data_IF_172424349306
#
_entry.id   IF_172424349306
#
_cell.length_a   1.000
_cell.length_b   1.000
_cell.length_c   1.000
_cell.angle_alpha   90.00
_cell.angle_beta   90.00
_cell.angle_gamma   90.00
#
_symmetry.space_group_name_H-M   'P 1'
#
loop_
_entity.id
_entity.type
_entity.pdbx_description
1 polymer ?
#
# COMPACT_ATOMS: atom_id res chain seq x y z
N UNK A 1 -11.79 37.35 -51.93
CA UNK A 1 -11.50 37.53 -53.55
C UNK A 1 -12.91 37.99 -54.38
N UNK A 2 -12.67 38.78 -54.80
CA UNK A 2 -14.01 39.39 -55.83
C UNK A 2 -14.18 38.13 -57.28
N UNK A 3 -14.86 38.37 -57.97
CA UNK A 3 -15.36 38.14 -59.50
C UNK A 3 -14.61 39.50 -60.17
N UNK A 4 -14.81 38.98 -61.26
CA UNK A 4 -13.96 40.01 -62.47
C UNK A 4 -15.27 40.76 -63.31
N UNK A 5 -14.85 42.22 -63.03
CA UNK A 5 -16.04 42.98 -63.13
C UNK A 5 -16.00 44.14 -64.34
N UNK A 6 -15.00 43.88 -65.09
CA UNK A 6 -14.86 44.30 -66.45
C UNK A 6 -15.52 44.51 -67.34
N UNK A 7 -15.63 45.56 -68.07
CA UNK A 7 -16.74 45.72 -68.98
C UNK A 7 -16.99 45.10 -69.88
N UNK A 8 -15.60 43.89 -70.07
CA UNK A 8 -15.94 42.60 -71.25
C UNK A 8 -16.15 41.37 -70.22
N UNK A 9 -16.26 41.52 -68.98
CA UNK A 9 -16.82 39.86 -68.24
C UNK A 9 -17.94 39.56 -69.02
N UNK A 10 -18.73 37.99 -68.19
CA UNK A 10 -19.19 38.05 -68.51
C UNK A 10 -20.67 38.79 -67.70
N UNK A 11 -22.00 38.57 -67.92
CA UNK A 11 -23.27 38.99 -67.26
C UNK A 11 -22.62 38.20 -65.96
N UNK A 12 -22.52 37.13 -65.36
CA UNK A 12 -22.34 36.38 -63.84
C UNK A 12 -20.84 36.54 -63.71
N UNK A 13 -20.04 37.83 -64.22
CA UNK A 13 -18.72 37.97 -63.82
C UNK A 13 -17.64 36.79 -63.23
N UNK A 14 -17.59 36.25 -64.67
CA UNK A 14 -16.70 35.34 -65.46
C UNK A 14 -15.78 35.75 -66.84
N UNK A 15 -14.96 35.41 -66.85
CA UNK A 15 -14.01 34.89 -67.56
C UNK A 15 -14.79 34.29 -69.14
N UNK A 16 -14.74 35.33 -70.44
CA UNK A 16 -14.99 34.43 -71.44
C UNK A 16 -13.47 34.82 -72.32
N UNK A 17 -12.98 33.73 -73.34
CA UNK A 17 -12.35 33.99 -74.22
C UNK A 17 -12.64 34.59 -75.50
N UNK A 18 -13.68 35.58 -75.60
CA UNK A 18 -14.54 36.01 -76.20
C UNK A 18 -15.30 34.78 -77.48
N UNK A 19 -15.32 35.45 -78.46
CA UNK A 19 -15.80 34.20 -79.78
C UNK A 19 -15.70 35.60 -81.40
N UNK A 20 -14.62 35.41 -81.92
CA UNK A 20 -14.07 36.59 -83.13
C UNK A 20 -15.28 36.48 -84.42
N UNK A 21 -16.05 35.15 -84.01
CA UNK A 21 -17.24 35.01 -85.42
C UNK A 21 -18.62 36.02 -84.89
N UNK A 22 -18.98 36.33 -83.73
CA UNK A 22 -19.75 37.00 -83.20
C UNK A 22 -19.00 38.58 -82.69
N UNK A 23 -19.80 39.43 -82.22
CA UNK A 23 -18.79 40.83 -81.62
C UNK A 23 -19.38 40.05 -80.63
N UNK A 24 -18.43 39.47 -79.86
CA UNK A 24 -18.07 39.17 -78.17
C UNK A 24 -16.62 39.46 -77.80
N UNK A 25 -15.92 40.26 -77.43
CA UNK A 25 -14.69 40.40 -76.74
C UNK A 25 -14.32 39.74 -76.17
N UNK A 26 -12.94 39.23 -75.92
CA UNK A 26 -12.51 38.72 -74.57
C UNK A 26 -12.47 39.45 -73.54
N UNK A 27 -12.50 38.74 -72.42
CA UNK A 27 -12.16 39.21 -71.16
C UNK A 27 -10.92 40.18 -70.64
N UNK A 28 -11.09 41.58 -70.55
CA UNK A 28 -10.07 42.18 -69.83
C UNK A 28 -9.64 42.32 -68.66
N UNK A 29 -8.60 41.39 -67.90
CA UNK A 29 -8.37 41.47 -66.77
C UNK A 29 -7.72 42.75 -66.09
N UNK A 30 -8.27 43.47 -65.25
CA UNK A 30 -8.23 43.91 -64.56
C UNK A 30 -6.85 44.25 -62.98
N UNK A 31 -6.27 45.78 -63.16
CA UNK A 31 -5.47 45.14 -61.75
C UNK A 31 -6.24 45.20 -60.61
N UNK A 32 -7.45 45.83 -60.49
CA UNK A 32 -8.47 45.25 -59.52
C UNK A 32 -8.48 43.71 -59.29
N UNK A 33 -8.71 43.27 -60.23
CA UNK A 33 -8.94 41.82 -59.28
C UNK A 33 -7.27 41.21 -58.80
N UNK A 34 -6.61 41.26 -60.23
CA UNK A 34 -5.18 40.57 -59.64
C UNK A 34 -4.75 41.30 -58.57
N UNK A 35 -4.99 42.43 -58.27
CA UNK A 35 -4.29 42.89 -56.56
C UNK A 35 -5.02 42.41 -55.47
N UNK A 36 -6.53 41.95 -55.82
CA UNK A 36 -7.37 41.18 -55.14
C UNK A 36 -6.97 39.89 -54.59
N UNK A 37 -6.60 39.16 -56.00
CA UNK A 37 -5.61 37.96 -55.55
C UNK A 37 -4.50 37.96 -54.81
N UNK A 38 -3.63 39.14 -55.11
CA UNK A 38 -2.26 39.00 -54.46
C UNK A 38 -2.60 39.55 -52.62
N UNK A 39 -3.63 40.35 -52.58
CA UNK A 39 -4.11 40.80 -50.91
C UNK A 39 -4.61 39.32 -50.35
N UNK A 40 -5.86 38.34 -50.90
CA UNK A 40 -6.10 37.14 -50.03
C UNK A 40 -4.59 36.26 -50.14
N UNK A 41 -3.87 35.81 -51.11
CA UNK A 41 -2.44 35.20 -50.79
C UNK A 41 -1.88 35.64 -49.58
N UNK A 42 -1.66 37.50 -49.54
CA UNK A 42 -0.44 37.97 -48.56
C UNK A 42 -1.82 37.73 -47.32
N UNK A 43 -3.02 37.59 -47.15
CA UNK A 43 -3.48 37.88 -46.09
C UNK A 43 -3.41 36.00 -45.23
N UNK A 44 -3.23 34.83 -46.45
CA UNK A 44 -2.73 33.83 -45.92
C UNK A 44 -1.66 33.40 -45.10
N UNK A 45 -0.70 34.07 -45.66
CA UNK A 45 0.61 34.52 -45.14
C UNK A 45 0.64 35.08 -43.90
N UNK A 46 -0.02 36.38 -43.35
CA UNK A 46 -0.63 36.89 -42.23
C UNK A 46 -0.49 36.00 -41.28
N UNK A 47 -1.98 35.88 -41.49
CA UNK A 47 -2.64 34.68 -40.73
C UNK A 47 -1.22 33.94 -40.16
N UNK A 48 -0.66 33.04 -40.94
CA UNK A 48 0.18 31.93 -40.78
C UNK A 48 1.43 32.47 -40.03
N UNK A 49 1.33 34.08 -39.63
CA UNK A 49 2.80 34.72 -39.58
C UNK A 49 4.11 34.53 -40.42
N UNK A 50 3.57 33.88 -41.40
CA UNK A 50 4.92 34.23 -42.48
C UNK A 50 5.15 35.51 -42.99
N UNK A 51 6.29 36.02 -43.06
CA UNK A 51 6.92 37.60 -43.77
C UNK A 51 6.76 36.94 -45.52
N UNK A 52 6.45 37.76 -46.69
CA UNK A 52 6.36 37.98 -47.90
C UNK A 52 8.04 37.49 -48.28
N UNK A 53 8.38 37.17 -48.98
CA UNK A 53 9.73 37.02 -49.34
C UNK A 53 9.49 36.29 -51.21
N UNK A 54 9.45 38.02 -51.91
CA UNK A 54 9.80 37.81 -53.60
C UNK A 54 10.67 36.75 -53.86
N UNK A 55 11.60 36.36 -52.88
CA UNK A 55 12.60 35.03 -53.86
C UNK A 55 12.15 33.68 -53.42
N UNK A 56 10.78 33.29 -52.78
CA UNK A 56 10.58 32.45 -52.12
C UNK A 56 8.96 32.20 -52.75
N UNK A 57 8.72 31.24 -54.06
CA UNK A 57 7.81 30.83 -54.95
C UNK A 57 6.87 30.00 -53.49
N UNK A 58 7.60 29.06 -52.80
CA UNK A 58 6.86 27.87 -51.81
C UNK A 58 6.18 28.79 -50.08
N UNK A 59 6.20 30.06 -50.30
CA UNK A 59 5.47 30.73 -48.74
C UNK A 59 4.10 30.27 -48.78
N UNK A 60 3.44 30.59 -49.72
CA UNK A 60 1.93 29.96 -49.91
C UNK A 60 1.48 28.89 -49.30
N UNK A 61 2.73 27.69 -49.85
CA UNK A 61 2.63 26.42 -49.54
C UNK A 61 2.66 25.98 -47.98
N UNK A 62 4.12 26.48 -47.35
CA UNK A 62 4.11 26.79 -45.91
C UNK A 62 3.43 27.06 -44.65
N UNK A 63 2.83 28.64 -45.33
CA UNK A 63 1.97 28.75 -44.35
C UNK A 63 0.57 28.21 -44.39
N UNK A 64 0.38 27.60 -45.42
CA UNK A 64 -1.15 26.57 -45.27
C UNK A 64 -0.59 24.99 -44.58
N UNK A 65 0.37 24.92 -44.65
CA UNK A 65 1.23 23.65 -43.76
C UNK A 65 0.79 23.77 -42.57
N UNK A 66 1.51 25.53 -41.65
CA UNK A 66 1.43 25.83 -40.46
C UNK A 66 0.22 25.90 -40.17
N UNK A 67 -0.70 26.47 -40.75
CA UNK A 67 -2.29 26.83 -40.65
C UNK A 67 -2.64 25.53 -40.29
N UNK A 68 -2.48 24.09 -40.73
CA UNK A 68 -3.32 23.30 -40.42
C UNK A 68 -2.55 22.57 -38.81
N UNK A 69 -1.36 22.66 -39.18
CA UNK A 69 -0.68 22.05 -38.01
C UNK A 69 -1.04 22.53 -36.79
N UNK A 70 -1.14 24.14 -36.63
CA UNK A 70 -1.68 24.70 -35.67
C UNK A 70 -3.18 24.13 -35.21
N UNK A 71 -4.29 23.42 -36.08
CA UNK A 71 -5.45 23.12 -35.24
C UNK A 71 -5.56 21.87 -34.63
N UNK A 72 -4.56 21.29 -34.32
CA UNK A 72 -4.96 20.56 -32.98
C UNK A 72 -3.76 20.50 -32.31
N UNK A 73 -3.74 21.59 -31.46
CA UNK A 73 -2.64 21.45 -30.22
C UNK A 73 -2.63 20.18 -29.36
N UNK A 74 -1.52 20.27 -28.78
CA UNK A 74 -1.01 19.65 -28.44
C UNK A 74 -1.72 19.57 -26.43
N UNK A 75 -2.10 18.99 -25.64
CA UNK A 75 -3.18 19.38 -24.17
C UNK A 75 -2.25 20.14 -23.18
N UNK A 76 -2.54 21.07 -22.59
CA UNK A 76 -2.39 21.75 -21.89
C UNK A 76 -2.79 21.97 -20.89
N UNK A 77 -2.31 22.04 -19.32
CA UNK A 77 -3.07 22.30 -18.09
C UNK A 77 -4.06 23.38 -18.79
N UNK A 78 -5.46 22.98 -18.02
CA UNK A 78 -6.78 23.86 -18.75
C UNK A 78 -7.14 23.88 -20.04
N UNK A 79 -6.35 23.33 -20.49
CA UNK A 79 -6.32 23.90 -22.26
C UNK A 79 -7.01 22.42 -23.10
N UNK A 80 -7.57 21.99 -23.45
CA UNK A 80 -8.33 21.01 -23.90
C UNK A 80 -7.22 20.75 -25.32
N UNK A 81 -6.72 19.52 -25.78
CA UNK A 81 -6.35 19.36 -26.86
C UNK A 81 -5.89 17.52 -27.40
N UNK A 82 -4.94 17.81 -28.21
CA UNK A 82 -4.52 16.12 -28.08
C UNK A 82 -3.60 15.67 -27.75
N UNK A 83 -3.54 14.68 -26.72
CA UNK A 83 -2.74 13.90 -26.09
C UNK A 83 -1.15 13.29 -26.81
N UNK A 84 -0.62 13.78 -26.20
CA UNK A 84 1.14 13.44 -27.00
C UNK A 84 1.37 12.87 -25.24
N UNK A 85 1.45 10.66 -25.30
CA UNK A 85 2.12 10.31 -25.18
C UNK A 85 3.45 10.63 -24.75
N UNK A 86 4.06 11.10 -23.47
CA UNK A 86 5.46 11.35 -23.45
C UNK A 86 6.27 9.71 -23.42
N UNK A 87 5.61 8.07 -23.22
CA UNK A 87 5.99 7.27 -22.90
C UNK A 87 6.51 7.02 -21.34
N UNK A 88 6.01 8.09 -20.77
CA UNK A 88 6.20 7.64 -19.18
C UNK A 88 5.11 7.71 -18.26
N UNK A 89 4.51 9.36 -18.19
CA UNK A 89 3.20 9.53 -17.53
C UNK A 89 2.08 9.15 -18.48
N UNK A 90 1.96 8.97 -19.49
CA UNK A 90 0.88 8.17 -20.77
C UNK A 90 1.29 7.60 -21.62
N UNK A 91 1.06 6.76 -21.60
CA UNK A 91 1.41 5.31 -22.47
C UNK A 91 0.57 5.00 -23.26
N UNK A 92 0.83 4.12 -24.61
CA UNK A 92 0.04 3.51 -25.56
C UNK A 92 0.54 2.68 -26.14
N UNK A 93 -0.17 1.22 -25.78
CA UNK A 93 0.37 0.13 -26.01
C UNK A 93 0.38 -0.39 -27.10
N UNK A 94 0.55 -1.45 -27.58
CA UNK A 94 0.76 -2.00 -29.17
C UNK A 94 -0.35 -2.40 -29.92
N UNK A 95 -1.32 -2.32 -28.96
CA UNK A 95 -3.05 -2.54 -29.24
C UNK A 95 -3.70 -1.30 -29.72
N UNK A 96 -3.47 0.17 -29.30
CA UNK A 96 -3.43 1.09 -29.25
C UNK A 96 -4.50 1.81 -28.19
N UNK A 97 -4.23 1.33 -27.03
CA UNK A 97 -5.02 0.92 -25.48
C UNK A 97 -4.17 2.58 -24.81
N UNK A 98 -4.83 3.67 -24.28
CA UNK A 98 -4.14 5.16 -24.27
C UNK A 98 -4.34 4.77 -22.38
N UNK A 99 -3.26 4.81 -21.79
CA UNK A 99 -3.06 4.31 -19.83
C UNK A 99 -2.60 5.38 -19.66
N UNK A 100 -3.27 5.81 -18.74
CA UNK A 100 -2.42 7.04 -17.72
C UNK A 100 -1.88 6.20 -16.74
N UNK A 101 -0.70 6.40 -16.67
CA UNK A 101 0.57 5.43 -15.73
C UNK A 101 -0.14 6.08 -14.54
N UNK A 102 -1.00 5.84 -13.95
CA UNK A 102 -0.80 6.19 -13.00
C UNK A 102 0.34 5.46 -11.82
N UNK A 103 1.34 5.49 -12.09
CA UNK A 103 2.53 5.32 -11.29
C UNK A 103 1.97 4.98 -9.90
N UNK A 104 2.17 4.11 -10.04
CA UNK A 104 2.49 2.98 -8.62
C UNK A 104 2.07 3.24 -7.35
N UNK A 105 0.96 3.65 -7.20
CA UNK A 105 0.27 4.40 -5.84
C UNK A 105 0.77 3.72 -4.44
N UNK A 106 1.24 2.45 -5.26
CA UNK A 106 2.01 2.54 -3.39
C UNK A 106 3.64 1.90 -4.11
N UNK A 107 4.75 2.18 -3.60
CA UNK A 107 6.08 2.23 -4.26
C UNK A 107 6.34 1.09 -3.01
N UNK A 108 7.31 -0.13 -3.03
CA UNK A 108 7.73 -1.74 -2.57
C UNK A 108 8.44 -0.34 -1.27
N UNK A 109 8.33 -0.68 -0.58
CA UNK A 109 9.08 0.18 0.80
C UNK A 109 7.41 0.66 1.56
N UNK A 110 6.61 0.54 1.42
CA UNK A 110 5.45 0.45 2.26
C UNK A 110 5.15 -0.66 2.88
N UNK A 111 5.13 -0.46 4.62
CA UNK A 111 4.91 -1.90 4.81
C UNK A 111 3.41 -2.78 5.64
N UNK A 112 3.05 -3.58 5.34
CA UNK A 112 2.25 -4.33 6.12
C UNK A 112 2.64 -5.64 7.26
N UNK A 113 2.08 -5.43 8.36
CA UNK A 113 1.98 -6.17 9.14
C UNK A 113 0.83 -7.93 9.36
N UNK A 114 -0.20 -6.85 9.22
CA UNK A 114 -1.56 -7.93 9.25
C UNK A 114 -1.53 -8.93 7.99
N UNK A 115 -2.30 -10.38 8.32
CA UNK A 115 -1.63 -11.43 7.16
C UNK A 115 -2.80 -11.07 6.15
N UNK A 116 -2.54 -10.54 4.61
CA UNK A 116 -3.82 -10.33 3.81
C UNK A 116 -3.78 -11.50 2.83
N UNK A 117 -4.90 -11.95 2.58
CA UNK A 117 -4.68 -13.19 1.51
C UNK A 117 -3.93 -13.32 0.14
N UNK A 118 -4.15 -11.69 -0.02
CA UNK A 118 -3.92 -11.30 -1.16
C UNK A 118 -3.44 -9.80 -1.25
N UNK A 119 -1.67 -10.15 -1.40
CA UNK A 119 -1.16 -8.80 -1.46
C UNK A 119 -1.50 -7.73 -2.51
N UNK A 120 -1.33 -6.72 -1.77
CA UNK A 120 -1.25 -5.92 -2.87
C UNK A 120 -0.02 -5.19 -3.43
N UNK A 121 -0.25 -5.08 -4.63
CA UNK A 121 0.68 -4.63 -5.60
C UNK A 121 1.94 -3.45 -4.92
N UNK A 122 2.87 -3.50 -5.06
CA UNK A 122 3.99 -2.59 -4.35
C UNK A 122 3.91 -2.75 -2.56
N UNK A 123 3.35 -4.12 -2.19
CA UNK A 123 3.99 -4.70 -0.83
C UNK A 123 4.47 -5.68 -0.34
N UNK A 124 5.52 -5.63 0.51
CA UNK A 124 6.31 -6.76 0.84
C UNK A 124 5.96 -6.82 2.69
N UNK A 125 5.84 -8.27 3.23
CA UNK A 125 5.42 -8.31 4.44
C UNK A 125 6.87 -8.34 5.32
N UNK A 126 6.67 -7.70 6.42
CA UNK A 126 7.86 -7.60 7.31
C UNK A 126 7.91 -8.69 8.46
N UNK A 127 8.20 -9.94 7.94
CA UNK A 127 8.55 -11.34 7.83
C UNK A 127 10.06 -11.70 7.79
N UNK A 128 10.89 -10.77 8.27
CA UNK A 128 11.97 -11.67 7.86
C UNK A 128 12.58 -12.41 6.33
N UNK A 129 11.71 -12.15 5.06
CA UNK A 129 11.69 -12.52 4.24
C UNK A 129 12.51 -12.28 2.86
N UNK A 130 13.28 -13.03 2.50
CA UNK A 130 14.34 -12.11 1.49
C UNK A 130 13.63 -12.44 0.14
N UNK A 131 13.61 -11.38 -0.53
CA UNK A 131 13.33 -11.00 -1.61
C UNK A 131 13.75 -11.12 -3.24
N UNK A 132 13.88 -12.14 -3.85
CA UNK A 132 15.05 -12.73 -4.94
C UNK A 132 14.55 -12.53 -6.48
N UNK A 133 15.36 -12.41 -6.73
CA UNK A 133 15.25 -11.87 -8.74
C UNK A 133 13.64 -11.51 -8.88
N UNK A 134 12.60 -11.47 -9.54
CA UNK A 134 11.36 -11.26 -9.61
C UNK A 134 10.52 -11.04 -8.44
N UNK A 135 9.97 -10.22 -8.21
CA UNK A 135 8.46 -9.95 -7.26
C UNK A 135 7.85 -9.12 -7.70
N UNK A 136 6.21 -9.64 -7.39
CA UNK A 136 5.29 -9.16 -8.20
C UNK A 136 5.57 -8.53 -9.81
N UNK A 137 6.00 -9.34 -10.56
CA UNK A 137 6.55 -8.67 -11.95
C UNK A 137 7.34 -7.69 -12.05
N UNK A 138 8.23 -7.48 -10.89
CA UNK A 138 9.44 -6.55 -11.51
C UNK A 138 10.60 -7.40 -10.93
N UNK A 139 11.85 -7.07 -11.20
CA UNK A 139 13.00 -7.64 -10.55
C UNK A 139 13.13 -6.39 -9.35
N UNK A 140 13.98 -7.02 -7.70
CA UNK A 140 13.81 -5.89 -6.68
C UNK A 140 14.73 -4.86 -7.55
N UNK A 141 15.98 -4.92 -8.39
CA UNK A 141 16.14 -3.60 -8.45
C UNK A 141 15.98 -2.53 -9.16
N UNK A 142 14.64 -3.00 -9.88
CA UNK A 142 13.77 -2.44 -10.92
C UNK A 142 12.47 -1.64 -9.92
N UNK A 143 12.78 -1.68 -8.81
CA UNK A 143 11.47 -0.88 -7.78
C UNK A 143 12.69 0.51 -7.32
N UNK A 144 11.63 1.56 -6.71
CA UNK A 144 12.28 2.72 -6.27
C UNK A 144 13.33 3.08 -5.15
N UNK A 145 12.63 1.74 -4.34
CA UNK A 145 13.29 1.44 -3.04
C UNK A 145 15.00 1.11 -3.28
N UNK A 146 15.21 -0.13 -4.41
CA UNK A 146 16.88 -0.30 -4.78
C UNK A 146 17.20 1.03 -4.63
N UNK A 147 16.97 2.14 -5.37
CA UNK A 147 17.86 3.09 -5.53
C UNK A 147 17.61 4.00 -4.06
N UNK A 148 16.96 4.31 -3.61
CA UNK A 148 16.50 4.59 -2.58
C UNK A 148 17.80 4.46 -1.01
N UNK A 149 17.76 3.22 -1.14
CA UNK A 149 18.63 2.21 0.18
C UNK A 149 20.10 2.87 -0.22
N UNK A 150 20.65 3.03 -1.41
CA UNK A 150 21.97 3.59 -1.86
C UNK A 150 22.32 4.72 -1.20
N UNK A 151 21.26 5.78 -0.92
CA UNK A 151 21.35 6.88 -0.86
C UNK A 151 22.17 7.41 1.00
N UNK A 152 22.40 8.41 0.86
CA UNK A 152 22.81 8.70 2.30
C UNK A 152 21.94 8.51 3.75
N UNK A 153 20.81 8.42 3.27
CA UNK A 153 19.88 8.43 4.21
C UNK A 153 19.03 7.47 3.67
N UNK A 154 18.91 6.42 2.84
CA UNK A 154 18.36 5.01 3.19
C UNK A 154 19.18 3.68 3.71
N UNK A 155 20.69 4.49 3.49
CA UNK A 155 21.78 3.82 4.35
C UNK A 155 21.78 3.26 5.90
N UNK A 156 20.79 4.73 6.55
CA UNK A 156 20.62 4.51 7.62
C UNK A 156 19.12 3.98 8.65
N UNK A 157 18.86 2.49 6.99
CA UNK A 157 17.53 1.67 7.31
C UNK A 157 18.04 0.47 6.79
N UNK A 158 19.51 0.37 6.74
CA UNK A 158 20.24 -0.83 6.57
C UNK A 158 21.40 -1.65 7.55
N UNK A 159 21.38 -2.81 7.55
CA UNK A 159 22.18 -3.37 8.38
C UNK A 159 23.07 -4.57 7.60
N UNK A 160 24.11 -5.42 7.97
CA UNK A 160 24.65 -6.14 7.47
C UNK A 160 23.87 -7.36 7.59
N UNK A 161 23.57 -8.74 7.24
CA UNK A 161 22.87 -10.17 7.37
C UNK A 161 23.51 -10.60 8.21
N UNK A 162 25.02 -9.90 8.58
CA UNK A 162 25.08 -10.63 10.19
C UNK A 162 25.01 -9.86 11.03
N UNK A 163 24.44 -8.35 11.26
CA UNK A 163 24.06 -8.04 12.18
C UNK A 163 22.49 -7.90 12.16
N UNK A 164 21.83 -8.13 11.27
CA UNK A 164 20.56 -8.43 11.10
C UNK A 164 20.07 -9.57 11.91
N UNK A 165 20.86 -10.88 11.44
CA UNK A 165 20.60 -12.44 12.30
C UNK A 165 20.82 -12.08 13.57
N UNK A 166 22.29 -11.62 13.91
CA UNK A 166 22.35 -11.33 15.45
C UNK A 166 20.86 -10.47 16.03
N UNK A 167 20.54 -9.31 15.78
CA UNK A 167 19.46 -9.06 15.99
C UNK A 167 18.02 -9.87 16.36
N UNK A 168 18.13 -10.95 15.06
CA UNK A 168 16.76 -11.76 15.65
C UNK A 168 17.03 -12.51 16.60
N UNK A 169 18.65 -13.07 16.77
CA UNK A 169 18.66 -13.99 17.96
C UNK A 169 18.73 -13.26 18.91
N UNK A 170 18.97 -12.08 19.70
CA UNK A 170 19.08 -11.40 20.78
C UNK A 170 18.46 -11.55 22.47
N UNK A 171 19.55 -11.90 22.70
CA UNK A 171 19.36 -12.11 24.60
C UNK A 171 19.31 -10.98 24.94
N UNK A 172 18.44 -10.37 25.72
CA UNK A 172 18.47 -8.73 26.40
C UNK A 172 18.28 -9.13 27.84
N UNK A 173 18.03 -10.85 28.36
CA UNK A 173 17.78 -11.26 29.99
C UNK A 173 17.88 -12.38 29.61
N UNK A 174 18.80 -12.72 31.16
CA UNK A 174 18.80 -14.10 31.43
C UNK A 174 18.39 -14.11 33.02
N UNK A 175 17.56 -14.73 33.50
CA UNK A 175 16.82 -15.24 34.60
C UNK A 175 17.44 -15.88 35.58
N UNK A 176 17.43 -15.47 36.84
CA UNK A 176 18.01 -16.15 37.96
C UNK A 176 18.34 -18.08 37.56
N UNK A 177 16.84 -18.81 36.90
CA UNK A 177 16.87 -19.66 36.33
C UNK A 177 17.83 -20.26 35.43
N UNK A 178 18.43 -19.49 35.06
CA UNK A 178 18.87 -19.73 33.61
C UNK A 178 18.27 -19.50 32.70
N UNK A 179 17.06 -19.31 32.84
CA UNK A 179 16.13 -19.05 31.40
C UNK A 179 16.42 -17.45 30.61
N UNK A 180 16.25 -17.65 28.95
CA UNK A 180 16.75 -16.46 28.79
C UNK A 180 15.34 -15.74 27.95
N UNK A 181 15.41 -14.92 28.05
CA UNK A 181 14.58 -13.97 27.54
C UNK A 181 15.01 -13.02 26.37
N UNK A 182 14.47 -13.18 25.30
CA UNK A 182 15.37 -12.98 23.82
C UNK A 182 14.22 -13.07 22.46
N UNK A 183 14.97 -12.94 21.13
CA UNK A 183 14.55 -12.97 20.26
C UNK A 183 15.14 -14.57 19.70
N UNK A 184 14.17 -15.52 19.26
CA UNK A 184 14.78 -16.95 18.75
C UNK A 184 14.28 -17.13 17.27
N UNK A 185 15.14 -16.43 16.51
CA UNK A 185 15.21 -16.48 15.03
C UNK A 185 13.81 -15.58 14.51
N UNK A 186 13.33 -14.97 15.61
CA UNK A 186 11.92 -14.41 15.08
C UNK A 186 11.32 -13.35 15.48
N UNK A 187 11.39 -12.00 14.48
CA UNK A 187 11.23 -10.25 15.38
C UNK A 187 12.91 -9.50 15.89
N UNK A 188 12.41 -8.89 15.96
CA UNK A 188 13.77 -8.12 16.90
C UNK A 188 14.73 -6.71 15.93
N UNK A 189 14.26 -7.72 14.54
CA UNK A 189 15.45 -6.79 13.06
C UNK A 189 14.67 -6.00 11.98
N UNK A 190 14.62 -4.50 12.61
CA UNK A 190 13.48 -3.37 12.22
C UNK A 190 14.28 -2.82 10.75
N UNK A 191 15.10 -3.73 10.17
CA UNK A 191 16.20 -3.12 9.22
C UNK A 191 16.03 -3.78 7.98
N UNK A 192 16.28 -3.37 6.95
CA UNK A 192 16.65 -4.00 5.68
C UNK A 192 17.96 -4.58 5.28
N UNK A 193 18.25 -5.83 4.94
CA UNK A 193 19.65 -6.02 4.67
C UNK A 193 19.57 -6.25 2.65
N UNK A 194 20.25 -5.11 1.88
CA UNK A 194 20.78 -5.13 0.65
C UNK A 194 22.01 -5.75 0.37
N UNK A 195 21.62 -6.74 -0.50
CA UNK A 195 22.91 -7.13 -0.93
C UNK A 195 23.27 -7.10 -2.77
N UNK A 196 24.38 -6.20 -3.10
CA UNK A 196 24.15 -5.52 -4.67
C UNK A 196 24.32 -6.32 -5.37
N UNK A 197 25.66 -7.33 -5.10
CA UNK A 197 26.09 -8.21 -5.73
C UNK A 197 24.91 -9.76 -5.99
N UNK A 198 24.07 -10.21 -5.25
CA UNK A 198 23.00 -11.12 -5.73
C UNK A 198 21.73 -10.17 -5.99
N UNK A 199 21.78 -9.28 -6.07
CA UNK A 199 20.58 -8.72 -6.39
C UNK A 199 19.40 -8.49 -5.33
N UNK A 200 19.52 -8.94 -4.26
CA UNK A 200 18.11 -9.51 -3.21
C UNK A 200 18.37 -8.13 -1.84
N UNK A 201 16.78 -8.37 -1.64
CA UNK A 201 16.50 -7.18 -0.67
C UNK A 201 15.98 -8.21 0.82
N UNK A 202 16.69 -8.11 2.18
CA UNK A 202 15.48 -8.97 3.04
C UNK A 202 15.04 -7.91 3.50
N UNK A 203 13.71 -7.94 3.75
CA UNK A 203 12.71 -7.64 4.56
C UNK A 203 13.24 -7.47 6.18
N UNK A 204 12.55 -6.34 6.83
CA UNK A 204 12.51 -6.74 8.34
C UNK A 204 11.52 -7.55 8.66
N UNK A 205 12.27 -8.23 10.15
CA UNK A 205 11.54 -8.61 10.36
C UNK A 205 10.95 -8.24 11.96
N UNK A 206 9.57 -7.86 12.14
CA UNK A 206 8.55 -7.28 13.76
C UNK A 206 8.18 -8.10 13.98
N UNK A 207 7.73 -9.65 13.93
CA UNK A 207 6.98 -10.24 14.03
C UNK A 207 7.20 -10.82 15.85
N UNK A 208 8.28 -11.01 16.31
CA UNK A 208 8.79 -10.69 17.49
C UNK A 208 9.21 -9.39 18.18
N UNK A 209 8.13 -8.62 17.51
CA UNK A 209 7.98 -7.29 18.86
C UNK A 209 6.54 -6.68 18.96
N UNK A 210 5.62 -6.94 18.15
CA UNK A 210 4.19 -7.03 17.69
C UNK A 210 3.71 -8.02 18.95
N UNK A 211 4.35 -9.68 19.01
CA UNK A 211 3.95 -9.94 19.71
C UNK A 211 3.97 -10.17 21.40
N UNK A 212 5.49 -9.41 21.91
CA UNK A 212 5.60 -9.00 22.62
C UNK A 212 4.79 -8.04 23.50
N UNK A 213 4.69 -6.92 22.46
CA UNK A 213 3.95 -5.47 23.14
C UNK A 213 2.12 -6.43 23.06
N UNK A 214 2.03 -7.42 22.38
CA UNK A 214 0.59 -7.91 23.03
C UNK A 214 0.72 -8.86 23.97
N UNK A 215 1.99 -9.13 24.71
CA UNK A 215 1.86 -10.08 25.92
C UNK A 215 2.60 -11.14 25.94
N UNK A 216 2.83 -11.71 24.58
CA UNK A 216 2.70 -13.01 24.29
C UNK A 216 4.65 -13.48 25.21
N UNK A 217 5.33 -12.38 25.38
CA UNK A 217 6.34 -12.76 26.04
C UNK A 217 7.08 -11.89 27.01
N UNK A 218 5.97 -11.28 27.88
CA UNK A 218 6.24 -10.82 28.79
C UNK A 218 6.51 -11.57 30.26
N UNK A 219 8.18 -11.20 30.35
CA UNK A 219 8.82 -11.65 31.89
C UNK A 219 8.46 -12.77 32.60
N UNK A 220 8.24 -14.16 31.51
CA UNK A 220 8.08 -15.36 32.25
C UNK A 220 6.20 -15.56 32.83
N UNK A 221 5.87 -14.75 32.52
CA UNK A 221 3.97 -15.03 32.48
C UNK A 221 3.53 -15.83 31.37
N UNK A 222 4.67 -15.64 29.84
CA UNK A 222 4.64 -17.22 29.06
C UNK A 222 4.09 -18.23 29.35
N UNK A 223 2.62 -18.43 29.96
CA UNK A 223 2.41 -20.07 29.78
C UNK A 223 2.40 -20.69 28.77
N UNK A 224 3.28 -21.15 28.23
CA UNK A 224 3.48 -22.28 27.14
C UNK A 224 2.23 -23.14 27.20
N UNK A 225 1.48 -23.20 26.07
CA UNK A 225 0.16 -23.37 26.24
C UNK A 225 -0.23 -24.44 26.91
N UNK A 226 -1.49 -24.18 27.66
CA UNK A 226 -2.28 -25.00 28.51
C UNK A 226 -2.27 -25.55 29.97
N UNK A 227 -2.81 -25.40 30.35
CA UNK A 227 -3.61 -26.21 31.81
C UNK A 227 -3.02 -25.86 33.13
N UNK A 228 -2.29 -25.31 33.39
CA UNK A 228 -1.72 -25.08 35.01
C UNK A 228 -1.75 -23.45 35.52
N UNK A 229 -2.70 -23.26 36.52
CA UNK A 229 -2.51 -22.27 37.20
C UNK A 229 -2.22 -22.83 38.62
N UNK A 230 -1.16 -22.08 38.98
CA UNK A 230 -0.57 -21.74 40.36
C UNK A 230 -1.60 -21.50 41.35
N UNK A 231 -2.26 -22.21 42.30
CA UNK A 231 -3.07 -22.07 43.56
C UNK A 231 -2.19 -21.62 45.04
N UNK A 232 -2.17 -20.33 44.85
CA UNK A 232 -1.15 -20.23 46.29
C UNK A 232 -2.07 -20.08 47.75
N UNK A 233 -2.06 -21.15 48.11
CA UNK A 233 -2.68 -21.51 50.14
C UNK A 233 -2.28 -22.06 50.75
N UNK A 234 -2.64 -21.99 51.71
CA UNK A 234 -2.59 -22.94 53.03
C UNK A 234 -3.37 -23.88 53.49
N UNK A 235 -3.18 -25.12 53.70
CA UNK A 235 -4.27 -26.38 54.49
C UNK A 235 -3.24 -26.20 55.91
N UNK A 236 -4.04 -26.00 56.81
CA UNK A 236 -4.02 -26.14 58.18
C UNK A 236 -4.72 -27.11 58.89
N UNK A 237 -4.06 -28.22 58.93
CA UNK A 237 -5.22 -29.26 60.21
C UNK A 237 -4.06 -29.76 61.19
N UNK A 238 -4.91 -29.92 62.67
CA UNK A 238 -4.98 -30.39 64.02
C UNK A 238 -4.65 -32.07 63.43
N UNK A 239 -4.75 -32.79 62.43
CA UNK A 239 -4.67 -34.27 62.32
C UNK A 239 -4.25 -34.35 60.64
N UNK A 240 -4.09 -35.50 60.33
CA UNK A 240 -3.60 -36.12 59.21
C UNK A 240 -4.45 -35.79 58.32
N UNK A 241 -3.88 -35.56 56.93
CA UNK A 241 -4.45 -35.11 55.39
C UNK A 241 -4.28 -35.85 54.56
N UNK A 242 -4.90 -36.26 53.72
CA UNK A 242 -4.70 -36.53 52.82
C UNK A 242 -5.11 -35.91 51.65
N UNK A 243 -4.27 -35.53 50.82
CA UNK A 243 -4.46 -34.83 49.36
C UNK A 243 -4.41 -36.00 48.14
N UNK A 244 -5.60 -35.22 47.13
CA UNK A 244 -5.38 -36.29 45.77
C UNK A 244 -6.14 -35.50 45.21
N UNK A 245 -4.97 -35.49 44.51
CA UNK A 245 -5.35 -34.99 42.37
C UNK A 245 -6.22 -35.55 42.02
N UNK A 246 -7.61 -34.93 41.34
CA UNK A 246 -8.40 -35.67 40.35
C UNK A 246 -8.99 -34.48 39.55
N UNK A 247 -8.46 -34.93 37.92
CA UNK A 247 -9.21 -33.70 36.98
C UNK A 247 -8.86 -32.08 37.76
N UNK A 248 -8.27 -32.02 37.80
CA UNK A 248 -7.61 -30.46 38.40
C UNK A 248 -8.53 -29.81 39.32
N UNK A 249 -8.98 -30.75 40.30
CA UNK A 249 -9.63 -30.36 41.94
C UNK A 249 -8.76 -30.97 42.76
N UNK A 250 -8.58 -30.30 43.76
CA UNK A 250 -7.83 -30.74 44.78
C UNK A 250 -9.27 -30.74 45.74
N UNK A 251 -8.94 -32.46 46.21
CA UNK A 251 -9.87 -32.27 47.16
C UNK A 251 -9.42 -32.62 48.71
N UNK A 252 -9.95 -32.42 49.46
CA UNK A 252 -9.85 -33.06 50.80
C UNK A 252 -10.31 -33.58 51.55
N UNK A 253 -9.84 -34.77 52.14
CA UNK A 253 -10.95 -35.68 52.93
C UNK A 253 -10.46 -36.14 54.42
N UNK A 254 -11.51 -35.39 55.42
CA UNK A 254 -11.07 -35.87 56.57
C UNK A 254 -11.67 -37.00 57.15
N UNK A 255 -10.81 -37.72 57.68
CA UNK A 255 -11.58 -39.36 58.20
C UNK A 255 -11.43 -39.13 60.00
N UNK A 256 -12.60 -38.64 60.42
CA UNK A 256 -12.62 -38.87 61.98
C UNK A 256 -12.35 -40.35 62.34
N UNK A 257 -10.96 -40.77 63.17
CA UNK A 257 -11.18 -42.26 63.44
C UNK A 257 -11.89 -42.53 64.82
N UNK A 258 -12.45 -41.43 65.02
CA UNK A 258 -13.24 -41.60 66.70
C UNK A 258 -14.66 -41.67 66.56
N UNK A 259 -15.08 -42.68 65.91
CA UNK A 259 -16.23 -43.19 66.27
C UNK A 259 -16.78 -44.29 65.19
N UNK A 260 -17.08 -45.63 65.62
CA UNK A 260 -17.96 -46.31 64.74
C UNK A 260 -19.68 -46.22 64.64
N UNK A 261 -19.81 -46.37 63.17
CA UNK A 261 -21.29 -46.11 63.06
C UNK A 261 -22.01 -45.08 63.45
N UNK A 262 -22.43 -44.08 62.05
CA UNK A 262 -23.18 -43.35 62.32
C UNK A 262 -23.13 -42.49 61.19
N UNK A 263 -23.70 -42.21 60.17
CA UNK A 263 -23.99 -40.92 58.75
C UNK A 263 -22.56 -39.76 59.27
N UNK A 264 -21.73 -39.85 59.45
CA UNK A 264 -20.31 -38.60 58.83
C UNK A 264 -20.73 -37.60 57.74
N UNK A 265 -20.79 -36.73 58.02
CA UNK A 265 -21.39 -35.49 57.22
C UNK A 265 -19.50 -35.48 56.18
N UNK A 266 -18.97 -35.75 55.30
CA UNK A 266 -18.04 -35.75 54.33
C UNK A 266 -18.41 -34.25 54.33
N UNK A 267 -16.90 -33.33 54.77
CA UNK A 267 -17.00 -31.93 54.49
C UNK A 267 -15.87 -32.01 52.83
N UNK A 268 -16.45 -32.06 52.42
CA UNK A 268 -15.40 -31.45 50.81
C UNK A 268 -15.20 -29.91 50.89
N UNK A 269 -13.85 -29.50 50.99
CA UNK A 269 -13.96 -27.81 50.55
C UNK A 269 -13.43 -28.56 49.19
N UNK A 270 -14.31 -27.66 48.05
CA UNK A 270 -13.43 -27.97 46.61
C UNK A 270 -13.76 -26.33 46.43
N UNK A 271 -12.24 -26.12 45.99
CA UNK A 271 -11.81 -24.81 45.47
C UNK A 271 -11.47 -24.56 43.84
N UNK A 272 -12.71 -23.70 43.55
CA UNK A 272 -12.52 -23.45 41.88
C UNK A 272 -11.71 -22.90 41.36
N UNK A 273 -10.90 -23.23 40.73
CA UNK A 273 -9.88 -22.45 40.43
C UNK A 273 -10.07 -22.02 39.16
N UNK A 274 -11.44 -21.75 38.19
CA UNK A 274 -11.45 -20.75 37.41
C UNK A 274 -11.88 -19.63 37.84
N UNK A 275 -12.05 -19.04 38.76
CA UNK A 275 -12.26 -17.85 39.82
C UNK A 275 -10.85 -17.09 40.36
N UNK A 276 -9.89 -18.05 40.24
CA UNK A 276 -9.24 -17.18 41.24
C UNK A 276 -8.37 -15.72 40.20
N UNK A 277 -8.56 -14.82 40.62
CA UNK A 277 -8.12 -13.88 40.21
C UNK A 277 -6.35 -13.71 40.37
N UNK A 278 -5.70 -12.77 39.22
CA UNK A 278 -3.71 -13.03 39.11
C UNK A 278 -4.09 -12.07 40.74
N UNK A 279 -2.95 -12.18 41.66
CA UNK A 279 -2.49 -10.95 42.54
C UNK A 279 -1.46 -10.07 41.77
N UNK A 280 -2.38 -8.86 42.38
CA UNK A 280 -2.06 -8.01 41.00
C UNK A 280 -2.85 -6.93 40.12
N UNK A 281 -4.11 -7.72 40.38
CA UNK A 281 -5.18 -6.94 39.43
C UNK A 281 -5.80 -6.33 40.20
N UNK A 282 -5.68 -4.70 39.21
CA UNK A 282 -6.82 -3.59 39.80
C UNK A 282 -8.05 -3.63 38.90
N UNK A 283 -9.37 -4.09 40.51
CA UNK A 283 -10.77 -3.45 39.73
C UNK A 283 -10.52 -2.48 38.77
N UNK A 284 -11.30 -2.54 37.43
CA UNK A 284 -11.57 -0.95 36.80
C UNK A 284 -13.13 -0.35 37.73
N UNK A 285 -12.90 0.61 37.91
CA UNK A 285 -14.10 1.97 38.81
C UNK A 285 -15.57 1.71 38.30
N UNK A 286 -16.00 1.65 39.41
CA UNK A 286 -17.78 1.07 38.94
C UNK A 286 -18.56 1.54 38.14
N UNK A 287 -17.80 1.45 36.82
CA UNK A 287 -19.01 1.59 35.86
C UNK A 287 -19.60 -0.02 35.37
N UNK A 288 -20.33 -0.70 36.11
CA UNK A 288 -20.00 -2.07 35.58
C UNK A 288 -20.68 -3.41 36.60
N UNK A 289 -21.72 -2.77 37.48
CA UNK A 289 -22.49 -3.23 38.44
C UNK A 289 -23.55 -4.16 38.38
N UNK A 290 -23.30 -4.76 37.01
CA UNK A 290 -24.50 -5.37 36.60
C UNK A 290 -24.16 -6.72 36.15
N UNK A 291 -23.20 -7.60 36.80
CA UNK A 291 -23.20 -9.06 36.59
C UNK A 291 -22.56 -9.84 37.31
N UNK A 292 -22.43 -9.80 38.75
CA UNK A 292 -22.28 -10.69 39.07
C UNK A 292 -23.02 -11.23 41.00
N UNK A 293 -24.33 -11.54 40.35
CA UNK A 293 -24.72 -12.14 41.74
C UNK A 293 -24.71 -13.68 41.88
N UNK A 294 -23.88 -14.05 42.70
CA UNK A 294 -24.12 -15.14 43.77
C UNK A 294 -23.25 -14.91 45.22
N UNK A 295 -23.03 -14.84 45.95
CA UNK A 295 -22.59 -15.52 47.44
C UNK A 295 -23.19 -16.92 47.37
N UNK A 296 -22.24 -18.01 47.62
CA UNK A 296 -22.59 -19.08 47.64
C UNK A 296 -23.18 -19.12 48.50
N UNK A 297 -24.30 -20.35 48.05
CA UNK A 297 -25.39 -21.01 48.53
C UNK A 297 -24.83 -22.26 49.65
N UNK A 298 -24.66 -22.37 51.11
CA UNK A 298 -24.13 -23.29 51.31
C UNK A 298 -25.21 -24.42 51.57
N UNK A 299 -25.51 -25.28 50.74
CA UNK A 299 -25.96 -26.52 50.20
C UNK A 299 -26.05 -27.64 51.51
N UNK A 300 -26.79 -27.51 52.62
CA UNK A 300 -26.80 -28.28 53.59
C UNK A 300 -27.64 -29.62 53.08
N UNK A 301 -27.45 -30.78 52.74
CA UNK A 301 -27.97 -31.72 51.88
C UNK A 301 -28.35 -32.58 53.52
N UNK A 302 -29.58 -32.63 54.12
CA UNK A 302 -29.51 -33.51 54.51
C UNK A 302 -30.80 -34.89 54.28
N UNK A 303 -30.40 -35.93 54.03
CA UNK A 303 -30.78 -37.14 53.37
C UNK A 303 -29.66 -38.22 53.57
#
# INVERSE_FOLDING_TARGET
MHRIDSSTATPDNRFTEGDPTIPVPATTVTDDWLNAVQEELIAILAAANVTPDKANNAQVLAAIQRLIADKTGIAKVGVNGLVNPDGVTIKIDATGKISVVQSDKYDLGEFYYFRHPTLKPGFAPLQGGLISGVYQGKNITEWPIWEYLQTADGQLLLKTEAEWHAMTTAIWHTNADGTTVGWDGIGGAPYYVQDLGAGTLRMPDVRGMYAEAAGFDSLGVGALMATVRNATGGISSDRRVFVSTRQGCVTTTLYETAFRAVACPRLSCRIDLSLVMPTGAVLPSPLGRSGLRYLGSLHHDAG
#
